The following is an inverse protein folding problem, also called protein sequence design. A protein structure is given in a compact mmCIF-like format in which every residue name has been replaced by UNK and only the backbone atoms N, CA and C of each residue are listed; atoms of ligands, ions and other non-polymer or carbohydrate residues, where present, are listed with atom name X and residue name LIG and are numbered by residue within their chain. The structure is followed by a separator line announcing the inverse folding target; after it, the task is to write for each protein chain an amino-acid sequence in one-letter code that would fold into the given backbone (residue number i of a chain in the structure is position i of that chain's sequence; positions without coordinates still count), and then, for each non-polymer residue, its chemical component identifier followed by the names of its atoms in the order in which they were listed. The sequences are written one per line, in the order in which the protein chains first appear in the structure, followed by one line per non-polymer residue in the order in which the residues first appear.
data_IF_333550419511
#
_entry.id   IF_333550419511
#
_cell.length_a   1.000
_cell.length_b   1.000
_cell.length_c   1.000
_cell.angle_alpha   90.00
_cell.angle_beta   90.00
_cell.angle_gamma   90.00
#
_symmetry.space_group_name_H-M   'P 1'
#
loop_
_entity.id
_entity.type
_entity.pdbx_description
1 polymer ?
#
# COMPACT_ATOMS: atom_id res chain seq x y z
N UNK A 1 -3.06 -27.85 -12.38
CA UNK A 1 -3.37 -28.02 -10.87
C UNK A 1 -5.36 -27.73 -10.84
N UNK A 2 -6.00 -28.76 -10.64
CA UNK A 2 -7.59 -28.97 -10.06
C UNK A 2 -7.56 -28.28 -9.11
N UNK A 3 -8.76 -27.02 -9.17
CA UNK A 3 -8.90 -26.57 -7.93
C UNK A 3 -10.46 -27.16 -7.29
N UNK A 4 -10.37 -27.83 -6.03
CA UNK A 4 -10.50 -28.65 -5.02
C UNK A 4 -11.54 -28.00 -4.71
N UNK A 5 -12.12 -26.87 -4.13
CA UNK A 5 -12.53 -26.35 -3.93
C UNK A 5 -13.72 -25.46 -4.62
N UNK A 6 -15.56 -24.61 -4.40
CA UNK A 6 -15.89 -24.19 -5.31
C UNK A 6 -15.63 -22.66 -5.38
N UNK A 7 -15.28 -21.59 -6.42
CA UNK A 7 -14.93 -20.52 -6.93
C UNK A 7 -15.54 -19.44 -5.25
N UNK A 8 -14.78 -18.81 -4.75
CA UNK A 8 -14.62 -17.66 -4.12
C UNK A 8 -15.97 -16.92 -4.75
N UNK A 9 -17.08 -16.73 -3.95
CA UNK A 9 -18.17 -15.73 -4.63
C UNK A 9 -17.76 -14.48 -3.48
N UNK A 10 -17.42 -13.10 -4.25
CA UNK A 10 -17.24 -11.82 -4.16
C UNK A 10 -18.66 -11.38 -3.01
N UNK A 11 -19.53 -11.15 -3.62
CA UNK A 11 -20.65 -10.59 -2.85
C UNK A 11 -21.84 -11.40 -2.36
N UNK A 12 -21.43 -11.33 -0.75
CA UNK A 12 -21.79 -12.00 0.12
C UNK A 12 -21.45 -11.66 1.81
N UNK A 13 -22.79 -11.83 2.13
CA UNK A 13 -22.93 -11.22 3.66
C UNK A 13 -22.01 -11.88 4.51
N UNK A 14 -21.09 -11.36 5.19
CA UNK A 14 -20.03 -12.18 6.10
C UNK A 14 -19.44 -11.81 7.48
N UNK A 15 -19.64 -13.23 8.66
CA UNK A 15 -19.28 -12.37 10.08
C UNK A 15 -17.54 -12.05 9.98
N UNK A 16 -17.14 -11.50 10.96
CA UNK A 16 -16.22 -11.08 11.28
C UNK A 16 -14.55 -12.12 10.58
N UNK A 17 -15.24 -13.22 11.33
CA UNK A 17 -14.13 -14.77 11.11
C UNK A 17 -14.13 -14.71 9.57
N UNK A 18 -15.40 -15.05 9.29
CA UNK A 18 -15.39 -15.62 7.70
C UNK A 18 -14.51 -14.35 6.41
N UNK A 19 -14.96 -13.26 6.85
CA UNK A 19 -13.93 -12.02 6.13
C UNK A 19 -12.77 -12.12 6.23
N UNK A 20 -11.89 -12.76 7.52
CA UNK A 20 -10.95 -12.94 7.50
C UNK A 20 -9.99 -14.25 6.68
N UNK A 21 -11.10 -15.55 6.80
CA UNK A 21 -10.80 -16.81 6.38
C UNK A 21 -10.77 -16.90 4.87
N UNK A 22 -11.27 -16.07 3.88
CA UNK A 22 -11.77 -15.62 2.92
C UNK A 22 -10.58 -14.97 1.97
N UNK A 23 -10.31 -14.36 3.28
CA UNK A 23 -8.91 -13.22 2.58
C UNK A 23 -7.73 -14.33 2.62
N UNK A 24 -7.53 -15.12 3.48
CA UNK A 24 -6.56 -16.28 3.22
C UNK A 24 -6.52 -17.31 2.64
N UNK A 25 -8.03 -18.07 2.21
CA UNK A 25 -8.32 -18.46 1.13
C UNK A 25 -7.80 -18.36 -0.22
N UNK A 26 -8.44 -17.02 -0.54
CA UNK A 26 -8.00 -16.13 -1.81
C UNK A 26 -6.76 -16.48 -1.86
N UNK A 27 -5.74 -15.98 -1.02
CA UNK A 27 -4.21 -15.86 -1.36
C UNK A 27 -3.80 -17.23 -1.36
N UNK A 28 -4.17 -18.24 -0.63
CA UNK A 28 -3.60 -19.65 -0.74
C UNK A 28 -4.08 -19.99 -2.06
N UNK A 29 -5.47 -20.14 -2.15
CA UNK A 29 -5.51 -20.28 -3.71
C UNK A 29 -4.82 -19.79 -4.75
N UNK A 30 -4.16 -18.67 -4.70
CA UNK A 30 -4.05 -17.65 -6.06
C UNK A 30 -2.21 -17.25 -6.04
N UNK A 31 -1.65 -17.97 -4.44
CA UNK A 31 -0.40 -17.09 -4.33
C UNK A 31 1.09 -17.47 -5.27
N UNK A 32 0.88 -18.33 -6.00
CA UNK A 32 1.72 -18.92 -7.25
C UNK A 32 1.31 -17.99 -8.38
N UNK A 33 0.35 -17.32 -8.72
CA UNK A 33 0.37 -16.20 -9.67
C UNK A 33 0.43 -14.83 -9.43
N UNK A 34 0.19 -14.80 -7.93
CA UNK A 34 0.44 -13.44 -7.40
C UNK A 34 1.41 -13.27 -7.65
N UNK A 35 2.51 -14.61 -6.91
CA UNK A 35 3.99 -14.19 -6.32
C UNK A 35 4.61 -14.04 -7.93
N UNK A 36 4.24 -14.57 -8.95
CA UNK A 36 4.81 -14.77 -10.33
C UNK A 36 4.76 -13.60 -10.61
N UNK A 37 3.60 -12.67 -10.85
CA UNK A 37 3.66 -11.22 -11.28
C UNK A 37 3.64 -10.02 -10.71
N UNK A 38 4.24 -10.72 -9.14
CA UNK A 38 4.73 -9.33 -8.27
C UNK A 38 6.57 -9.52 -8.38
N UNK A 39 6.97 -10.59 -8.27
CA UNK A 39 7.82 -10.88 -8.75
C UNK A 39 8.59 -10.01 -10.46
N UNK A 40 7.48 -9.93 -11.42
CA UNK A 40 8.00 -9.57 -12.52
C UNK A 40 7.82 -8.04 -12.65
N UNK A 41 6.52 -7.63 -12.03
CA UNK A 41 6.58 -6.14 -11.56
C UNK A 41 7.33 -5.38 -10.57
N UNK A 42 7.17 -5.69 -9.52
CA UNK A 42 7.41 -5.25 -8.18
C UNK A 42 9.23 -5.71 -8.05
N UNK A 43 9.89 -6.56 -7.63
CA UNK A 43 10.73 -6.94 -7.66
C UNK A 43 11.76 -6.05 -7.96
N UNK A 44 11.72 -5.53 -9.88
CA UNK A 44 12.79 -4.56 -10.54
C UNK A 44 12.49 -3.25 -9.54
N UNK A 45 11.56 -3.12 -9.04
CA UNK A 45 10.77 -1.37 -8.86
C UNK A 45 11.94 -1.68 -7.34
N UNK A 46 11.88 -3.19 -6.12
CA UNK A 46 12.61 -3.05 -5.06
C UNK A 46 14.09 -2.67 -5.33
N UNK A 47 14.65 -3.43 -6.07
CA UNK A 47 16.06 -2.50 -6.49
C UNK A 47 15.91 -1.11 -6.67
N UNK A 48 15.38 -0.93 -7.57
CA UNK A 48 15.74 1.05 -7.21
C UNK A 48 15.10 1.63 -5.58
N UNK A 49 14.13 1.06 -5.27
CA UNK A 49 13.66 1.54 -4.17
C UNK A 49 14.91 1.19 -2.91
N UNK A 50 15.77 0.08 -3.07
CA UNK A 50 16.88 0.17 -1.94
C UNK A 50 17.69 0.98 -2.24
N UNK A 51 18.08 1.30 -3.83
CA UNK A 51 19.23 2.22 -3.75
C UNK A 51 18.60 3.67 -3.10
N UNK A 52 17.32 4.06 -3.20
CA UNK A 52 17.03 5.25 -2.99
C UNK A 52 17.34 5.30 -1.48
N UNK A 53 16.77 4.53 -0.75
CA UNK A 53 16.62 3.96 0.56
C UNK A 53 18.12 3.90 1.52
N UNK A 54 18.65 3.47 1.23
CA UNK A 54 20.09 3.27 1.37
C UNK A 54 21.00 4.72 1.05
N UNK A 55 20.26 5.32 0.08
CA UNK A 55 21.11 6.45 0.01
C UNK A 55 20.57 8.00 0.63
N UNK A 56 18.96 7.67 1.22
CA UNK A 56 18.32 8.62 2.29
C UNK A 56 19.23 8.60 3.44
N UNK A 57 18.82 6.96 3.50
CA UNK A 57 19.99 6.23 5.29
C UNK A 57 21.25 7.39 5.27
N UNK A 58 22.29 7.07 4.44
CA UNK A 58 23.61 7.97 4.67
C UNK A 58 23.31 9.03 4.83
N UNK A 59 22.49 9.92 4.10
CA UNK A 59 22.14 11.65 3.84
C UNK A 59 21.77 11.70 5.79
N UNK A 60 21.11 10.77 6.56
CA UNK A 60 20.45 10.87 7.77
C UNK A 60 21.55 10.82 8.69
N UNK A 61 22.79 10.12 8.10
CA UNK A 61 23.72 9.57 8.95
C UNK A 61 24.62 10.78 9.13
N UNK A 62 24.82 11.60 7.98
CA UNK A 62 25.53 12.63 7.89
C UNK A 62 24.59 13.96 8.53
N UNK A 63 24.02 14.28 8.36
CA UNK A 63 23.13 15.00 9.43
C UNK A 63 22.99 14.82 10.75
N UNK A 64 23.26 13.36 11.41
CA UNK A 64 23.57 13.36 12.72
C UNK A 64 24.65 13.31 13.05
N UNK A 65 25.67 13.29 12.27
CA UNK A 65 27.37 13.99 12.25
C UNK A 65 27.05 15.23 12.78
N UNK A 66 26.66 16.15 11.50
CA UNK A 66 26.53 17.58 11.91
C UNK A 66 25.48 18.26 11.63
N UNK A 67 24.71 18.73 13.10
CA UNK A 67 23.43 18.93 13.53
C UNK A 67 22.95 20.17 12.77
N UNK A 68 24.28 21.31 12.57
CA UNK A 68 24.49 22.41 12.26
C UNK A 68 24.71 22.72 11.36
N UNK A 69 24.97 21.44 10.17
CA UNK A 69 25.08 20.81 8.94
C UNK A 69 24.86 22.03 7.55
N UNK A 70 25.61 22.05 6.58
CA UNK A 70 25.23 23.28 5.62
C UNK A 70 23.89 23.13 5.52
N UNK A 71 23.21 23.81 4.64
CA UNK A 71 22.30 24.33 3.64
C UNK A 71 21.64 22.87 2.88
N UNK A 72 23.02 22.56 2.27
CA UNK A 72 23.29 21.50 1.11
C UNK A 72 22.64 20.04 1.33
N UNK A 73 23.38 19.79 2.74
CA UNK A 73 22.78 18.34 3.25
C UNK A 73 21.33 18.51 4.02
N UNK A 74 20.83 19.27 4.33
CA UNK A 74 19.07 19.44 4.34
C UNK A 74 18.46 19.37 3.34
N UNK A 75 18.72 20.21 1.94
CA UNK A 75 18.68 19.94 0.64
C UNK A 75 18.50 18.62 0.17
N UNK A 76 20.07 17.81 0.34
CA UNK A 76 20.17 16.38 -0.03
C UNK A 76 19.39 15.54 0.61
N UNK A 77 18.93 15.77 1.97
CA UNK A 77 18.15 15.02 2.89
C UNK A 77 16.60 14.76 2.30
N UNK A 78 15.99 16.15 1.64
CA UNK A 78 14.99 16.13 1.44
C UNK A 78 14.91 15.59 0.00
N UNK A 79 15.76 15.64 -0.87
CA UNK A 79 16.03 15.19 -2.25
C UNK A 79 15.32 13.37 -2.20
N UNK A 80 16.58 13.36 -1.16
CA UNK A 80 17.07 11.61 -1.55
C UNK A 80 15.29 11.18 -0.92
N UNK A 81 15.26 11.52 0.32
CA UNK A 81 13.83 11.36 0.94
C UNK A 81 12.86 11.33 0.08
N UNK A 82 12.24 12.54 -1.02
CA UNK A 82 11.34 12.85 -1.73
C UNK A 82 11.49 11.70 -2.70
N UNK A 83 12.66 10.92 -3.56
CA UNK A 83 12.80 10.19 -4.13
C UNK A 83 12.37 8.61 -3.73
N UNK A 84 12.84 8.61 -2.40
CA UNK A 84 12.46 7.30 -2.42
C UNK A 84 10.73 7.02 -2.15
N UNK A 85 10.00 8.32 -1.66
CA UNK A 85 8.68 8.08 -1.45
C UNK A 85 7.72 8.20 -2.51
N UNK A 86 8.67 8.79 -4.11
CA UNK A 86 8.11 9.04 -5.54
C UNK A 86 8.04 7.29 -5.73
N UNK A 87 9.24 6.61 -5.39
CA UNK A 87 9.11 5.06 -5.92
C UNK A 87 8.22 4.34 -4.98
N UNK A 88 8.31 4.41 -3.61
CA UNK A 88 7.48 4.10 -2.99
C UNK A 88 5.70 4.26 -3.60
N UNK A 89 5.13 5.17 -3.79
CA UNK A 89 4.90 5.98 -4.55
C UNK A 89 4.08 4.48 -5.52
N UNK A 90 5.04 5.17 -6.56
CA UNK A 90 4.73 4.04 -7.83
C UNK A 90 4.91 2.44 -7.23
N UNK A 91 5.45 1.98 -6.39
CA UNK A 91 5.26 0.65 -6.06
C UNK A 91 3.89 0.17 -5.61
N UNK A 92 3.35 1.23 -4.67
CA UNK A 92 1.81 0.67 -4.40
C UNK A 92 0.89 0.97 -5.69
N UNK A 93 1.14 1.89 -6.48
CA UNK A 93 0.15 1.93 -7.87
C UNK A 93 0.26 0.65 -7.70
N UNK A 94 1.45 0.04 -8.59
CA UNK A 94 1.26 -1.26 -9.60
C UNK A 94 1.01 -2.37 -8.49
N UNK A 95 1.37 -1.82 -6.84
CA UNK A 95 0.51 -3.25 -6.36
C UNK A 95 -0.82 -3.62 -6.28
N UNK A 96 -1.54 -2.38 -5.69
CA UNK A 96 -2.82 -1.93 -6.23
C UNK A 96 -3.56 -2.91 -7.84
N UNK A 97 -3.03 -2.48 -8.50
CA UNK A 97 -3.48 -2.14 -9.92
C UNK A 97 -3.37 -3.84 -9.91
N UNK A 98 -2.42 -4.58 -9.70
CA UNK A 98 -1.91 -5.52 -9.60
C UNK A 98 -3.20 -6.39 -8.83
N UNK A 99 -2.73 -6.68 -7.24
CA UNK A 99 -4.33 -7.41 -6.43
C UNK A 99 -5.30 -6.96 -7.10
N UNK A 100 -6.00 -5.70 -7.26
CA UNK A 100 -6.99 -5.58 -7.59
C UNK A 100 -7.62 -5.94 -9.10
N UNK A 101 -6.79 -5.73 -10.06
CA UNK A 101 -6.97 -6.46 -11.16
C UNK A 101 -7.18 -8.15 -11.21
N UNK A 102 -6.15 -8.35 -10.20
CA UNK A 102 -6.12 -9.83 -10.20
C UNK A 102 -7.87 -10.63 -9.96
N UNK A 103 -8.04 -9.87 -8.82
CA UNK A 103 -9.06 -10.08 -8.32
C UNK A 103 -10.48 -9.80 -9.20
N UNK A 104 -10.29 -8.71 -9.89
CA UNK A 104 -11.55 -8.22 -10.80
C UNK A 104 -11.23 -9.62 -11.86
N UNK A 105 -10.17 -10.02 -12.74
CA UNK A 105 -9.88 -11.36 -13.59
C UNK A 105 -10.22 -12.64 -13.32
N UNK A 106 -10.39 -12.71 -12.00
CA UNK A 106 -10.77 -13.86 -11.05
C UNK A 106 -12.05 -13.94 -10.98
N UNK A 107 -12.94 -12.65 -10.97
CA UNK A 107 -14.62 -13.13 -10.71
C UNK A 107 -15.12 -13.32 -11.93
N UNK A 108 -14.54 -12.62 -12.82
CA UNK A 108 -15.10 -12.67 -14.29
C UNK A 108 -14.91 -13.66 -15.27
N UNK A 109 -13.67 -14.72 -14.79
CA UNK A 109 -13.33 -15.65 -15.45
C UNK A 109 -14.14 -17.38 -14.90
N UNK A 110 -14.30 -18.12 -15.69
CA UNK A 110 -14.97 -19.33 -15.04
C UNK A 110 -13.44 -19.97 -14.34
N UNK A 111 -12.36 -20.25 -14.81
CA UNK A 111 -11.42 -20.81 -15.09
C UNK A 111 -10.40 -20.13 -13.84
N UNK A 112 -10.64 -18.34 -13.11
CA UNK A 112 -10.28 -18.30 -12.28
C UNK A 112 -8.84 -17.62 -12.92
N UNK A 113 -7.96 -17.82 -11.59
CA UNK A 113 -6.40 -17.16 -12.44
C UNK A 113 -5.48 -18.24 -12.97
N UNK A 114 -6.06 -19.67 -13.00
CA UNK A 114 -4.98 -20.66 -13.65
C UNK A 114 -4.80 -20.33 -14.93
N UNK A 115 -3.56 -20.57 -15.58
CA UNK A 115 -3.06 -20.00 -16.50
C UNK A 115 -3.54 -18.55 -17.35
N UNK A 116 -3.51 -17.89 -16.35
CA UNK A 116 -3.14 -16.36 -16.60
C UNK A 116 -2.27 -15.91 -17.72
N UNK A 117 -2.19 -15.00 -18.45
CA UNK A 117 -1.18 -14.88 -19.19
C UNK A 117 -1.14 -13.45 -19.12
N UNK A 118 0.24 -12.86 -19.26
CA UNK A 118 0.66 -11.72 -19.27
C UNK A 118 0.05 -10.69 -20.57
N UNK A 119 -0.19 -11.30 -21.52
CA UNK A 119 -0.90 -10.89 -22.69
C UNK A 119 -2.50 -10.92 -21.95
N UNK A 120 -3.05 -11.37 -21.87
CA UNK A 120 -4.46 -11.25 -21.23
C UNK A 120 -5.11 -10.26 -19.86
N UNK A 121 -3.78 -10.36 -19.10
CA UNK A 121 -3.60 -9.29 -17.76
C UNK A 121 -3.98 -8.08 -18.09
N UNK A 122 -2.75 -7.62 -19.48
CA UNK A 122 -2.21 -6.79 -19.87
C UNK A 122 -3.75 -5.10 -19.69
N UNK A 123 -4.49 -5.76 -20.46
CA UNK A 123 -5.41 -4.66 -20.45
C UNK A 123 -6.40 -4.12 -18.90
N UNK A 124 -6.34 -5.19 -18.05
CA UNK A 124 -6.87 -4.67 -16.78
C UNK A 124 -5.98 -4.25 -15.82
N UNK A 125 -4.95 -4.49 -15.99
CA UNK A 125 -3.79 -3.61 -15.40
C UNK A 125 -3.69 -2.40 -15.59
N UNK A 126 -3.89 -2.02 -16.84
CA UNK A 126 -2.70 -0.57 -17.25
C UNK A 126 -4.31 -0.39 -17.07
N UNK A 127 -5.93 -0.53 -17.19
CA UNK A 127 -6.89 0.30 -17.14
C UNK A 127 -6.87 0.49 -15.31
N UNK A 128 -6.42 -0.21 -14.37
CA UNK A 128 -6.52 -0.37 -12.76
C UNK A 128 -5.30 0.94 -12.70
N UNK A 129 -4.22 0.79 -13.21
CA UNK A 129 -3.10 1.66 -13.17
C UNK A 129 -3.79 3.02 -13.44
N UNK A 130 -4.00 3.26 -14.59
CA UNK A 130 -4.63 4.58 -14.70
C UNK A 130 -5.95 5.26 -13.89
N UNK A 131 -6.77 4.19 -12.89
CA UNK A 131 -7.73 4.62 -12.06
C UNK A 131 -6.64 4.61 -10.60
N UNK A 132 -5.56 3.84 -10.44
CA UNK A 132 -5.02 4.16 -9.03
C UNK A 132 -3.80 5.39 -9.29
N UNK A 133 -3.59 6.01 -10.65
CA UNK A 133 -3.22 7.39 -11.14
C UNK A 133 -3.90 8.30 -10.39
N UNK A 134 -5.02 8.24 -10.76
CA UNK A 134 -5.87 9.46 -10.04
C UNK A 134 -5.81 9.71 -9.16
N UNK A 135 -6.13 8.38 -8.25
CA UNK A 135 -5.91 8.31 -6.82
C UNK A 135 -4.49 8.82 -6.24
N UNK A 136 -3.65 8.98 -7.01
CA UNK A 136 -2.36 9.22 -6.00
C UNK A 136 -2.06 10.64 -6.70
N UNK A 137 -2.68 11.39 -7.19
CA UNK A 137 -2.68 12.79 -7.88
C UNK A 137 -3.88 13.18 -6.37
N UNK A 138 -4.68 12.82 -6.54
CA UNK A 138 -5.74 13.06 -5.44
C UNK A 138 -4.90 13.41 -4.13
N UNK A 139 -4.61 12.54 -3.50
CA UNK A 139 -4.16 12.42 -2.39
C UNK A 139 -2.41 13.18 -2.53
N UNK A 140 -1.67 13.21 -3.61
CA UNK A 140 -0.56 14.37 -3.85
C UNK A 140 -0.94 15.40 -3.83
N UNK A 141 -2.54 16.21 -4.28
CA UNK A 141 -3.05 17.54 -3.92
C UNK A 141 -3.01 17.96 -2.67
N UNK A 142 -3.36 16.84 -1.84
CA UNK A 142 -4.32 16.87 -0.78
C UNK A 142 -2.93 17.08 0.44
N UNK A 143 -1.75 16.31 0.43
CA UNK A 143 -0.50 16.48 0.84
C UNK A 143 -0.28 17.58 0.33
N UNK A 144 0.42 18.19 -0.92
CA UNK A 144 0.70 19.87 -0.54
C UNK A 144 -0.09 20.59 -0.17
N UNK A 145 -1.20 20.64 -0.43
CA UNK A 145 -2.44 21.65 0.36
C UNK A 145 -1.97 21.55 1.77
N UNK A 146 -2.37 20.53 2.19
CA UNK A 146 -2.00 20.15 4.12
C UNK A 146 -0.58 20.79 4.49
N UNK A 147 1.10 19.78 3.67
CA UNK A 147 1.98 20.60 4.07
C UNK A 147 2.24 22.32 3.60
N UNK A 148 1.51 22.94 2.69
CA UNK A 148 2.02 23.76 2.00
C UNK A 148 1.34 25.01 3.01
N UNK A 149 0.24 24.53 3.95
CA UNK A 149 -0.42 25.63 4.84
C UNK A 149 0.29 25.27 6.22
N UNK A 150 1.19 24.19 6.40
CA UNK A 150 1.90 23.78 7.51
C UNK A 150 2.89 24.57 7.54
N UNK A 151 3.63 24.48 6.29
CA UNK A 151 5.00 25.37 6.29
C UNK A 151 4.28 27.15 6.02
N UNK A 152 3.31 27.58 5.54
CA UNK A 152 2.92 28.87 5.81
C UNK A 152 2.98 29.32 7.98
N UNK A 153 2.00 28.30 7.84
CA UNK A 153 2.59 28.42 9.60
C UNK A 153 2.92 28.66 10.45
N UNK A 154 4.43 27.79 9.89
CA UNK A 154 5.32 27.29 10.72
C UNK A 154 6.35 28.81 10.68
N UNK A 155 6.13 29.26 9.43
CA UNK A 155 6.62 31.15 9.36
C UNK A 155 5.94 32.59 10.10
N UNK A 156 4.56 32.12 10.56
CA UNK A 156 4.14 32.81 11.57
C UNK A 156 4.02 32.97 13.00
N UNK A 157 3.80 31.52 13.07
CA UNK A 157 3.48 31.23 14.78
C UNK A 157 4.35 29.76 15.18
N UNK A 158 5.05 28.89 15.91
CA UNK A 158 5.09 27.46 16.08
C UNK A 158 4.04 27.16 17.06
N UNK A 159 2.86 28.05 17.72
CA UNK A 159 1.98 27.74 17.96
C UNK A 159 0.83 27.67 17.23
N UNK A 160 0.67 28.46 16.30
CA UNK A 160 -0.41 28.10 15.63
C UNK A 160 0.26 26.53 14.50
N UNK A 161 0.71 26.32 14.02
CA UNK A 161 1.48 25.28 13.67
C UNK A 161 0.95 24.18 14.43
N UNK A 162 1.17 23.96 15.83
CA UNK A 162 1.23 23.11 16.74
C UNK A 162 -0.41 22.16 16.94
N UNK A 163 -1.37 24.00 16.97
CA UNK A 163 -2.56 23.34 17.20
C UNK A 163 -3.40 23.12 15.79
N UNK A 164 -2.70 23.44 14.19
CA UNK A 164 -2.94 23.18 13.01
C UNK A 164 -2.63 21.62 12.95
N UNK A 165 -1.34 21.02 13.06
CA UNK A 165 -1.09 19.52 12.97
C UNK A 165 -1.87 18.87 13.71
N UNK A 166 -2.26 19.57 15.06
CA UNK A 166 -2.94 18.46 16.23
C UNK A 166 -4.49 18.48 15.42
N UNK A 167 -5.03 19.49 14.63
CA UNK A 167 -6.14 19.30 13.68
C UNK A 167 -5.99 18.07 12.67
N UNK A 168 -4.98 18.75 11.69
CA UNK A 168 -4.53 17.42 10.97
C UNK A 168 -4.43 15.66 11.30
N UNK A 169 -3.62 15.59 12.47
CA UNK A 169 -3.81 14.37 12.80
C UNK A 169 -5.22 13.87 13.24
N UNK A 170 -5.91 14.42 13.68
CA UNK A 170 -7.56 14.14 14.40
C UNK A 170 -8.25 14.00 13.25
N UNK A 171 -8.54 15.30 12.50
CA UNK A 171 -9.02 14.85 10.95
C UNK A 171 -8.52 13.36 10.01
N UNK A 172 -7.09 13.42 10.15
CA UNK A 172 -6.41 12.10 9.29
C UNK A 172 -7.03 11.00 9.62
N UNK A 173 -6.97 11.14 11.61
CA UNK A 173 -7.71 9.47 11.83
C UNK A 173 -9.17 9.25 11.68
N UNK A 174 -10.12 10.18 11.07
CA UNK A 174 -11.03 10.26 11.02
C UNK A 174 -11.75 9.85 9.94
N UNK A 175 -10.43 10.20 8.75
CA UNK A 175 -10.67 9.77 7.09
C UNK A 175 -10.25 9.19 7.02
N UNK A 176 -9.44 8.41 7.46
CA UNK A 176 -8.46 7.01 7.10
C UNK A 176 -9.55 5.90 7.04
N UNK A 177 -10.31 5.78 7.63
CA UNK A 177 -11.31 4.50 7.53
C UNK A 177 -12.32 5.07 6.45
N UNK A 178 -12.92 6.11 6.17
CA UNK A 178 -13.37 5.82 4.77
C UNK A 178 -12.61 5.66 3.93
N UNK A 179 -11.34 6.08 3.93
CA UNK A 179 -10.40 6.35 2.70
C UNK A 179 -10.00 4.86 2.14
N UNK A 180 -9.99 4.06 3.32
CA UNK A 180 -9.95 2.44 2.81
C UNK A 180 -10.64 2.02 2.20
N UNK A 181 -12.00 2.20 2.08
CA UNK A 181 -12.90 1.71 1.02
C UNK A 181 -12.61 2.43 -0.64
N UNK A 182 -11.99 3.90 -0.57
CA UNK A 182 -11.83 4.17 -1.57
C UNK A 182 -11.57 3.31 -2.85
N UNK A 183 -10.02 2.90 -3.10
CA UNK A 183 -9.34 2.49 -3.72
C UNK A 183 -10.41 1.08 -4.22
N UNK A 184 -10.82 0.11 -3.45
CA UNK A 184 -11.31 -0.83 -4.01
C UNK A 184 -12.63 -0.37 -4.84
N UNK A 185 -13.41 0.83 -4.34
CA UNK A 185 -14.74 1.06 -4.79
C UNK A 185 -14.44 1.77 -6.37
N UNK A 186 -13.42 2.25 -6.13
CA UNK A 186 -13.13 3.06 -7.69
C UNK A 186 -12.70 2.39 -8.41
N UNK A 187 -12.11 1.00 -8.06
CA UNK A 187 -11.35 0.25 -8.96
C UNK A 187 -12.33 -0.85 -9.95
N UNK A 188 -13.34 -1.33 -8.73
CA UNK A 188 -14.43 -2.16 -9.07
C UNK A 188 -15.43 -1.51 -9.87
N UNK A 189 -15.80 -0.69 -9.51
CA UNK A 189 -17.16 0.36 -9.93
C UNK A 189 -16.68 1.09 -10.97
N UNK A 190 -17.79 1.29 -12.10
CA UNK A 190 -17.67 2.19 -13.26
C UNK A 190 -18.13 3.69 -12.85
N UNK A 191 -17.84 3.87 -11.70
CA UNK A 191 -18.66 5.36 -11.38
C UNK A 191 -17.39 6.48 -11.57
N UNK A 192 -17.87 7.75 -11.69
CA UNK A 192 -16.73 8.82 -11.57
C UNK A 192 -16.01 8.93 -10.30
N UNK A 193 -14.90 9.53 -10.19
CA UNK A 193 -14.07 9.45 -9.17
C UNK A 193 -14.54 10.49 -7.86
N UNK A 194 -15.39 11.42 -8.15
CA UNK A 194 -15.77 12.24 -6.60
C UNK A 194 -17.11 11.11 -6.33
N UNK A 195 -17.94 10.70 -7.18
CA UNK A 195 -18.50 10.44 -6.69
C UNK A 195 -18.67 8.62 -5.89
N UNK A 196 -17.67 8.49 -6.27
CA UNK A 196 -17.25 6.83 -5.62
C UNK A 196 -16.64 7.87 -4.28
N UNK A 197 -15.78 8.68 -4.00
CA UNK A 197 -15.33 9.46 -2.47
C UNK A 197 -16.30 9.73 -1.84
N UNK A 198 -17.62 10.22 -2.62
CA UNK A 198 -18.78 10.47 -1.45
C UNK A 198 -19.15 9.22 -1.09
N UNK A 199 -19.33 8.54 -1.97
CA UNK A 199 -19.90 7.27 -1.68
C UNK A 199 -18.90 6.48 -0.35
N UNK A 200 -17.71 6.10 -0.82
CA UNK A 200 -16.91 5.74 0.33
C UNK A 200 -16.58 6.28 1.72
N UNK A 201 -16.62 7.44 1.45
CA UNK A 201 -16.85 8.49 2.76
C UNK A 201 -18.16 8.03 3.54
N UNK A 202 -19.32 8.18 2.53
CA UNK A 202 -20.30 7.79 3.30
C UNK A 202 -20.57 6.14 4.12
N UNK A 203 -20.02 5.55 3.11
CA UNK A 203 -20.04 3.79 3.57
C UNK A 203 -19.23 3.62 4.90
N UNK A 204 -17.99 4.06 4.52
CA UNK A 204 -17.00 4.13 5.49
C UNK A 204 -17.02 4.74 6.91
N UNK A 205 -17.87 5.79 6.66
CA UNK A 205 -18.83 6.13 8.52
C UNK A 205 -19.60 5.53 8.56
N UNK A 206 -20.45 4.81 8.03
CA UNK A 206 -21.56 3.92 8.64
C UNK A 206 -21.42 2.70 9.11
N UNK A 207 -19.85 1.79 8.55
CA UNK A 207 -19.41 1.00 8.68
C UNK A 207 -18.27 0.83 9.49
N UNK A 208 -17.21 2.00 10.04
CA UNK A 208 -16.50 2.20 10.78
C UNK A 208 -15.89 1.35 11.66
N UNK A 209 -16.22 0.43 12.47
CA UNK A 209 -16.33 -0.39 13.43
C UNK A 209 -15.56 -1.61 12.18
N UNK A 210 -16.38 -2.25 11.18
CA UNK A 210 -16.18 -3.35 10.70
C UNK A 210 -15.26 -2.81 10.31
N UNK A 211 -14.78 -1.83 9.65
CA UNK A 211 -13.89 -1.70 8.73
C UNK A 211 -12.59 -1.51 9.14
N UNK A 212 -12.17 -0.82 10.60
CA UNK A 212 -11.39 -0.62 11.85
C UNK A 212 -10.80 -2.20 12.03
N UNK A 213 -12.40 -3.28 12.11
CA UNK A 213 -11.77 -3.94 12.91
C UNK A 213 -11.01 -4.77 11.91
N UNK A 214 -11.07 -4.77 10.51
CA UNK A 214 -10.01 -5.76 9.38
C UNK A 214 -9.34 -4.68 9.37
N UNK A 215 -9.01 -3.50 9.57
CA UNK A 215 -7.78 -2.67 9.11
C UNK A 215 -6.70 -2.82 10.24
N UNK A 216 -7.09 -3.40 11.62
CA UNK A 216 -6.79 -3.67 12.62
C UNK A 216 -5.35 -5.07 12.47
N UNK A 217 -6.79 -6.16 11.77
CA UNK A 217 -6.09 -6.91 12.49
C UNK A 217 -5.35 -7.51 10.99
N UNK A 218 -5.30 -6.92 10.08
CA UNK A 218 -4.55 -7.12 8.87
C UNK A 218 -3.26 -6.17 9.21
N UNK A 219 -3.42 -5.16 9.76
CA UNK A 219 -2.74 -4.37 10.08
C UNK A 219 -1.71 -4.81 10.97
N UNK A 220 -1.65 -5.57 11.96
CA UNK A 220 -0.83 -6.29 12.81
C UNK A 220 -0.49 -7.80 11.52
N UNK A 221 -0.92 -8.41 11.29
CA UNK A 221 -0.58 -8.93 10.10
C UNK A 221 0.52 -9.02 9.25
N UNK A 222 -0.21 -8.03 8.69
CA UNK A 222 1.18 -6.76 7.85
C UNK A 222 2.31 -6.43 8.59
N UNK A 223 1.86 -6.11 9.66
CA UNK A 223 3.25 -5.54 10.66
C UNK A 223 4.07 -6.56 10.97
N UNK A 224 3.64 -7.62 11.57
CA UNK A 224 4.43 -9.02 11.94
C UNK A 224 5.60 -9.01 10.53
N UNK A 225 5.06 -9.12 9.29
CA UNK A 225 5.53 -9.94 8.17
C UNK A 225 6.54 -8.81 8.06
N UNK A 226 6.22 -7.35 7.75
CA UNK A 226 6.98 -6.39 7.77
C UNK A 226 8.16 -6.21 8.50
N UNK A 227 7.82 -6.60 9.98
CA UNK A 227 8.84 -6.51 10.35
C UNK A 227 9.98 -7.18 10.68
N UNK A 228 9.65 -8.75 10.36
CA UNK A 228 10.31 -9.97 10.15
C UNK A 228 11.22 -10.04 8.94
N UNK A 229 10.65 -9.07 8.07
CA UNK A 229 11.88 -8.49 6.01
C UNK A 229 12.71 -7.39 6.55
N UNK A 230 12.01 -6.11 7.72
CA UNK A 230 12.75 -5.21 7.48
C UNK A 230 14.00 -5.20 8.97
N UNK A 231 13.41 -6.48 9.87
CA UNK A 231 14.76 -6.24 10.93
C UNK A 231 16.00 -6.44 10.42
N UNK A 232 16.25 -7.49 9.52
CA UNK A 232 17.86 -7.83 9.27
C UNK A 232 18.39 -6.60 8.59
N UNK A 233 17.74 -5.72 7.68
CA UNK A 233 18.57 -4.59 6.77
C UNK A 233 18.60 -3.53 8.22
N UNK A 234 17.66 -3.57 9.12
CA UNK A 234 17.82 -2.24 10.38
C UNK A 234 18.83 -2.47 11.09
N UNK A 235 18.94 -3.66 11.78
CA UNK A 235 20.24 -3.97 12.29
C UNK A 235 21.31 -3.92 11.73
N UNK A 236 21.33 -4.33 10.32
CA UNK A 236 22.75 -3.95 9.64
C UNK A 236 23.15 -2.72 9.61
N UNK A 237 22.17 -1.50 9.49
CA UNK A 237 22.10 -0.10 9.20
C UNK A 237 22.61 0.45 10.42
N UNK A 238 21.77 -0.05 11.44
CA UNK A 238 21.96 0.65 13.00
C UNK A 238 23.31 0.41 13.54
N UNK A 239 23.73 -0.77 13.65
CA UNK A 239 25.16 -1.36 13.70
C UNK A 239 25.66 -0.80 13.54
N UNK A 240 25.90 -0.84 11.60
CA UNK A 240 26.95 0.31 11.36
C UNK A 240 27.37 1.54 11.60
N UNK A 241 25.97 2.07 11.74
CA UNK A 241 26.05 3.40 12.26
C UNK A 241 26.49 3.35 13.51
N UNK A 242 26.26 3.00 14.64
CA UNK A 242 27.18 3.01 15.49
C UNK A 242 28.35 2.89 15.76
N UNK A 243 29.04 1.77 14.43
CA UNK A 243 30.19 1.93 14.31
C UNK A 243 30.86 2.94 13.94
N UNK A 244 30.33 3.46 12.99
CA UNK A 244 31.03 4.93 12.11
C UNK A 244 31.05 5.91 12.75
N UNK A 245 30.14 6.30 14.02
CA UNK A 245 30.12 7.21 14.60
C UNK A 245 31.12 7.21 15.40
N UNK A 246 31.20 6.09 16.10
CA UNK A 246 32.53 6.08 17.47
C UNK A 246 33.69 5.40 16.65
N UNK A 247 33.66 5.40 15.91
CA UNK A 247 35.41 4.67 15.16
C UNK A 247 35.21 5.51 13.36
N UNK A 248 35.04 6.59 13.81
CA UNK A 248 35.56 7.26 11.97
C UNK A 248 36.15 6.50 10.92
N UNK A 249 36.94 5.81 11.51
CA UNK A 249 38.66 5.80 11.13
C UNK A 249 37.93 4.05 10.65
N UNK A 250 37.30 3.34 10.80
CA UNK A 250 36.53 2.26 10.10
C UNK A 250 36.47 1.70 9.25
N UNK A 251 36.20 2.56 7.68
CA UNK A 251 35.97 2.54 6.50
C UNK A 251 34.84 1.56 6.46
N UNK A 252 33.84 0.95 7.52
CA UNK A 252 33.00 0.20 7.25
C UNK A 252 31.89 0.96 5.90
N UNK A 253 31.68 1.91 6.15
CA UNK A 253 30.95 2.52 5.25
C UNK A 253 31.50 2.82 3.95
N UNK A 254 32.56 2.57 3.35
CA UNK A 254 33.56 2.33 2.42
C UNK A 254 33.32 0.56 1.89
N UNK A 255 32.89 -0.13 2.52
CA UNK A 255 33.22 -1.65 2.41
C UNK A 255 32.61 -2.30 1.41
N UNK A 256 32.61 -2.43 0.33
CA UNK A 256 32.08 -3.22 -0.60
C UNK A 256 30.77 -4.31 -0.15
N UNK A 257 31.12 -5.24 0.69
CA UNK A 257 30.74 -5.91 1.57
C UNK A 257 29.39 -5.51 2.43
N UNK A 258 29.58 -4.49 3.50
CA UNK A 258 28.43 -3.60 3.64
C UNK A 258 27.77 -3.14 2.67
N UNK A 259 27.95 -2.07 1.59
CA UNK A 259 27.05 -1.99 0.45
C UNK A 259 26.03 -2.77 -0.28
N UNK A 260 27.10 -3.77 -0.22
CA UNK A 260 26.23 -4.88 -1.61
C UNK A 260 25.04 -5.86 -0.02
N UNK A 261 25.58 -6.33 0.80
CA UNK A 261 24.75 -6.96 1.70
C UNK A 261 23.57 -5.56 2.24
N UNK A 262 23.62 -4.32 2.34
CA UNK A 262 22.57 -3.63 2.74
C UNK A 262 21.65 -3.33 1.75
N UNK A 263 22.31 -3.34 0.55
CA UNK A 263 21.38 -3.43 -0.96
C UNK A 263 20.69 -4.42 -0.88
N UNK A 264 20.92 -5.62 -0.58
CA UNK A 264 20.24 -7.01 -0.89
C UNK A 264 19.41 -7.02 0.23
N UNK A 265 19.36 -6.46 1.48
CA UNK A 265 18.62 -7.13 2.61
C UNK A 265 17.65 -5.58 2.42
N UNK A 266 17.99 -4.30 1.73
CA UNK A 266 16.98 -3.54 1.42
C UNK A 266 16.20 -3.88 0.16
N UNK A 267 16.60 -4.52 -0.70
CA UNK A 267 15.53 -5.39 -1.55
C UNK A 267 14.58 -6.43 -1.12
N UNK A 268 15.00 -7.04 0.02
CA UNK A 268 14.55 -8.30 0.66
C UNK A 268 13.28 -7.22 1.93
N UNK A 269 13.27 -6.66 2.41
CA UNK A 269 12.72 -5.34 3.17
C UNK A 269 11.63 -4.68 2.56
N UNK A 270 12.24 -4.23 0.92
CA UNK A 270 11.28 -3.28 0.36
C UNK A 270 9.88 -4.27 -0.36
N UNK A 271 11.03 -5.76 -1.09
CA UNK A 271 9.59 -6.57 -1.17
C UNK A 271 8.54 -7.16 -0.62
N UNK A 272 9.55 -7.10 1.04
CA UNK A 272 8.81 -7.98 2.08
C UNK A 272 7.55 -6.75 2.43
N UNK A 273 7.56 -5.76 2.39
CA UNK A 273 6.78 -4.35 2.99
C UNK A 273 5.39 -4.98 1.29
N UNK A 274 5.60 -4.90 0.38
CA UNK A 274 4.59 -5.27 -0.52
C UNK A 274 3.99 -6.64 -0.44
N UNK A 275 4.65 -7.32 -0.06
CA UNK A 275 4.14 -8.63 0.71
C UNK A 275 3.28 -8.39 1.82
N UNK A 276 3.60 -7.73 3.03
CA UNK A 276 2.65 -7.34 3.75
C UNK A 276 1.62 -6.79 4.19
N UNK A 277 1.42 -5.70 2.67
CA UNK A 277 0.44 -4.73 1.79
C UNK A 277 -0.60 -5.79 1.20
N UNK A 278 -0.08 -6.69 0.77
CA UNK A 278 -1.26 -7.40 -0.08
C UNK A 278 -2.15 -8.10 0.43
N UNK A 279 -1.95 -8.50 1.76
CA UNK A 279 -2.44 -9.09 2.70
C UNK A 279 -4.13 -8.17 3.07
N UNK A 280 -3.32 -6.83 3.38
CA UNK A 280 -4.58 -5.76 3.44
C UNK A 280 -5.31 -5.48 2.81
N UNK A 281 -4.71 -5.37 1.41
CA UNK A 281 -5.37 -4.79 -0.14
C UNK A 281 -6.58 -6.18 0.03
N UNK A 282 -6.31 -7.72 0.00
CA UNK A 282 -7.16 -8.43 -0.42
C UNK A 282 -8.50 -8.73 0.99
N UNK A 283 -8.42 -7.81 2.11
CA UNK A 283 -8.77 -8.26 3.12
C UNK A 283 -10.08 -7.01 2.84
N UNK A 284 -9.21 -5.35 2.93
CA UNK A 284 -10.42 -4.34 2.26
C UNK A 284 -11.37 -4.74 1.32
N UNK A 285 -10.68 -5.36 0.22
CA UNK A 285 -11.91 -5.42 -0.66
C UNK A 285 -12.51 -6.45 -0.51
N UNK A 286 -12.66 -7.86 0.62
CA UNK A 286 -13.54 -8.50 0.93
C UNK A 286 -14.73 -7.63 1.93
N UNK A 287 -14.05 -6.77 2.60
CA UNK A 287 -15.25 -6.02 2.95
C UNK A 287 -15.89 -5.16 2.77
N UNK A 288 -14.99 -4.56 1.18
CA UNK A 288 -16.14 -3.52 0.51
C UNK A 288 -17.47 -4.26 -0.33
N UNK A 289 -17.26 -5.66 -0.55
CA UNK A 289 -17.54 -6.40 -1.08
C UNK A 289 -19.15 -7.14 -0.02
N UNK A 290 -18.48 -7.31 0.85
CA UNK A 290 -19.65 -7.28 2.29
C UNK A 290 -20.13 -6.35 2.39
N UNK A 291 -20.03 -4.92 2.21
CA UNK A 291 -20.76 -3.78 2.74
C UNK A 291 -21.79 -3.66 1.53
N UNK A 292 -20.84 -3.52 0.34
CA UNK A 292 -21.92 -3.97 -0.98
C UNK A 292 -22.91 -4.46 -1.45
N UNK A 293 -22.87 -5.80 -0.26
CA UNK A 293 -23.70 -6.63 -0.09
C UNK A 293 -24.85 -6.75 0.60
N UNK A 294 -24.39 -6.11 1.96
CA UNK A 294 -25.25 -5.81 3.13
C UNK A 294 -26.29 -4.70 2.73
N UNK A 295 -25.37 -4.11 1.74
CA UNK A 295 -26.26 -2.60 1.40
C UNK A 295 -27.47 -2.25 0.19
N UNK A 296 -26.24 -2.83 -0.83
CA UNK A 296 -27.27 -2.79 -1.55
C UNK A 296 -27.44 -4.24 -2.50
N UNK A 297 -27.83 -5.35 -1.42
CA UNK A 297 -28.07 -6.92 -2.01
C UNK A 297 -27.39 -7.14 -3.70
N UNK A 298 -26.65 -6.70 -4.28
CA UNK A 298 -25.98 -6.99 -5.52
C UNK A 298 -26.65 -8.28 -6.34
N UNK A 299 -26.23 -9.42 -5.33
CA UNK A 299 -26.72 -10.59 -5.78
C UNK A 299 -28.17 -11.15 -6.00
N UNK A 300 -28.99 -10.78 -5.09
CA UNK A 300 -30.50 -10.41 -5.39
C UNK A 300 -30.61 -9.56 -6.31
N UNK A 301 -30.20 -8.33 -6.83
CA UNK A 301 -30.57 -7.58 -8.15
C UNK A 301 -30.16 -8.06 -9.31
N UNK A 302 -28.65 -9.33 -9.35
CA UNK A 302 -28.71 -9.62 -10.30
C UNK A 302 -29.28 -10.95 -11.04
N UNK A 303 -29.51 -12.08 -9.67
CA UNK A 303 -30.90 -12.78 -10.24
C UNK A 303 -31.90 -12.34 -10.29
N UNK A 304 -32.68 -11.32 -10.27
CA UNK A 304 -33.79 -10.34 -9.98
C UNK A 304 -33.62 -10.56 -12.07
N UNK A 305 -32.62 -9.77 -12.02
CA UNK A 305 -32.37 -9.00 -13.62
C UNK A 305 -32.35 -10.72 -14.52
N UNK A 306 -31.54 -11.66 -14.39
CA UNK A 306 -31.40 -13.01 -14.99
C UNK A 306 -32.94 -13.27 -15.33
N UNK A 307 -33.59 -13.33 -13.98
CA UNK A 307 -35.04 -14.06 -14.30
C UNK A 307 -35.94 -12.95 -15.27
N UNK A 308 -35.81 -11.93 -15.51
CA UNK A 308 -36.39 -10.76 -16.49
C UNK A 308 -35.88 -11.35 -17.54
N UNK A 309 -34.53 -11.89 -18.09
CA UNK A 309 -34.50 -12.27 -19.16
C UNK A 309 -34.48 -13.46 -19.85
N UNK A 310 -35.32 -14.40 -19.51
CA UNK A 310 -35.49 -15.32 -19.51
C UNK A 310 -37.33 -15.53 -19.90
#
# INVERSE_FOLDING_TARGET
MEYTNPKIRYYRVRTFGEKLNITFDYLRENWRVILRFSLYLILPLCIFQSFALNAYFSTNLELMKDPNGSKDILIEFVLRGGIYVIIYMIGNMILSALIYGMMHVYDHRTERLMELTFGEFKETLFRFLGKCFRIILFYGAMTILVGGLAGMLATWSVWALVVYLIFVLIGALIIMLPMALLTPMYLFEEQPFFETLQRAFRYGMSFWIEIFGVLFVFGLIGGIINTVTYLPWYLVVVVSQVFILTSPDSGIDQSLWYQLLTYVLGIIQSYGSYIAQMVGMVGIAFEYFHIREKREGVTAETEISNFANL
#
